data_IF_726707497538
#
_entry.id   IF_726707497538
#
_cell.length_a   1.000
_cell.length_b   1.000
_cell.length_c   1.000
_cell.angle_alpha   90.00
_cell.angle_beta   90.00
_cell.angle_gamma   90.00
#
_symmetry.space_group_name_H-M   'P 1'
#
loop_
_entity.id
_entity.type
_entity.pdbx_description
1 polymer ?
#
# COMPACT_ATOMS: atom_id res chain seq x y z
N UNK A 1 18.79 -73.60 -23.81
CA UNK A 1 17.52 -72.61 -22.45
C UNK A 1 17.95 -72.50 -21.60
N UNK A 2 18.65 -71.55 -21.05
CA UNK A 2 19.33 -71.68 -19.50
C UNK A 2 18.55 -70.93 -18.53
N UNK A 3 18.01 -71.41 -18.19
CA UNK A 3 17.40 -71.34 -16.89
C UNK A 3 18.26 -70.74 -15.52
N UNK A 4 18.42 -69.48 -15.18
CA UNK A 4 18.77 -68.86 -13.75
C UNK A 4 17.22 -68.20 -13.28
N UNK A 5 17.10 -68.37 -12.28
CA UNK A 5 17.15 -67.03 -11.36
C UNK A 5 16.63 -68.02 -9.87
N UNK A 6 17.59 -67.67 -8.98
CA UNK A 6 17.90 -68.09 -7.72
C UNK A 6 17.41 -68.01 -6.92
N UNK A 7 16.91 -69.07 -5.89
CA UNK A 7 16.13 -68.77 -4.42
C UNK A 7 17.27 -67.94 -3.23
N UNK A 8 16.51 -66.92 -2.86
CA UNK A 8 16.53 -66.62 -1.73
C UNK A 8 15.27 -66.10 -0.90
N UNK A 9 15.46 -67.02 0.16
CA UNK A 9 14.21 -66.17 1.04
C UNK A 9 14.35 -64.82 1.98
N UNK A 10 13.13 -63.84 1.96
CA UNK A 10 12.63 -63.50 3.52
C UNK A 10 11.72 -63.31 4.07
N UNK A 11 11.12 -64.74 4.71
CA UNK A 11 9.92 -64.39 4.92
C UNK A 11 10.01 -63.35 5.82
N UNK A 12 9.27 -61.99 5.92
CA UNK A 12 8.57 -61.28 6.89
C UNK A 12 7.79 -61.48 7.55
N UNK A 13 7.22 -62.42 8.41
CA UNK A 13 6.22 -62.14 9.70
C UNK A 13 6.89 -60.45 10.43
N UNK A 14 5.50 -60.13 9.47
CA UNK A 14 5.18 -58.50 9.78
C UNK A 14 3.90 -58.44 10.72
N UNK A 15 3.41 -58.55 11.79
CA UNK A 15 2.46 -58.49 12.68
C UNK A 15 1.96 -57.22 12.09
N UNK A 16 0.74 -57.61 11.02
CA UNK A 16 -0.62 -56.73 10.74
C UNK A 16 -0.42 -55.82 12.09
N UNK A 17 -0.57 -54.49 12.42
CA UNK A 17 -1.24 -53.71 13.51
C UNK A 17 -2.38 -53.65 13.02
N UNK A 18 -3.29 -54.29 13.30
CA UNK A 18 -5.00 -53.59 12.80
C UNK A 18 -5.62 -52.41 14.13
N UNK A 19 -6.28 -51.99 12.68
CA UNK A 19 -6.70 -50.43 12.86
C UNK A 19 -5.77 -49.36 13.68
N UNK A 20 -5.36 -48.73 13.02
CA UNK A 20 -5.15 -47.07 13.13
C UNK A 20 -6.44 -47.11 12.06
N UNK A 21 -7.82 -46.81 12.34
CA UNK A 21 -8.88 -46.34 12.16
C UNK A 21 -8.68 -45.41 10.98
N UNK A 22 -9.24 -45.07 9.85
CA UNK A 22 -9.24 -44.52 8.83
C UNK A 22 -10.09 -42.78 9.37
N UNK A 23 -9.76 -42.03 9.93
CA UNK A 23 -9.59 -41.12 10.87
C UNK A 23 -10.35 -40.71 9.16
N UNK A 24 -11.26 -40.46 8.06
CA UNK A 24 -11.63 -39.36 7.51
C UNK A 24 -11.75 -38.20 7.75
N UNK A 25 -11.17 -37.28 8.81
CA UNK A 25 -11.46 -35.63 9.20
C UNK A 25 -10.36 -35.56 7.95
N UNK A 26 -11.15 -34.70 7.05
CA UNK A 26 -10.76 -33.43 6.42
C UNK A 26 -9.94 -32.78 7.65
N UNK A 27 -8.89 -32.56 6.83
CA UNK A 27 -8.39 -31.23 7.96
C UNK A 27 -9.19 -30.10 7.80
N UNK A 28 -9.65 -30.02 8.83
CA UNK A 28 -10.52 -28.79 9.57
C UNK A 28 -9.27 -27.94 9.98
N UNK A 29 -8.84 -27.50 8.43
CA UNK A 29 -7.61 -26.80 8.29
C UNK A 29 -8.29 -25.73 9.27
N UNK A 30 -8.21 -25.23 10.49
CA UNK A 30 -7.97 -24.16 11.66
C UNK A 30 -8.00 -23.22 10.82
N UNK A 31 -9.12 -22.39 10.56
CA UNK A 31 -8.55 -21.46 10.26
C UNK A 31 -8.30 -19.95 10.89
N UNK A 32 -6.62 -20.41 10.39
CA UNK A 32 -6.13 -19.28 10.51
C UNK A 32 -6.33 -18.14 10.02
N UNK A 33 -7.49 -18.12 9.71
CA UNK A 33 -7.72 -16.33 10.18
C UNK A 33 -6.52 -15.79 11.29
N UNK A 34 -5.29 -16.27 10.44
CA UNK A 34 -4.61 -14.58 10.38
C UNK A 34 -5.48 -14.02 10.37
N UNK A 35 -6.05 -13.62 11.61
CA UNK A 35 -6.29 -11.76 11.94
C UNK A 35 -4.89 -11.20 11.11
N UNK A 36 -4.85 -10.77 9.74
CA UNK A 36 -3.48 -10.48 9.36
C UNK A 36 -4.10 -8.79 9.64
N UNK A 37 -3.05 -9.01 11.01
CA UNK A 37 -3.33 -7.30 11.53
C UNK A 37 -3.54 -6.43 10.38
N UNK A 38 -5.17 -5.88 10.55
CA UNK A 38 -5.82 -5.34 9.63
C UNK A 38 -5.04 -3.72 10.02
N UNK A 39 -3.57 -3.88 9.07
CA UNK A 39 -2.71 -2.91 9.14
C UNK A 39 -3.35 -1.43 9.58
N UNK A 40 -3.19 -0.94 10.95
CA UNK A 40 -4.30 -0.35 11.56
C UNK A 40 -4.17 1.31 10.23
N UNK A 41 -5.46 1.45 9.78
CA UNK A 41 -5.47 2.39 8.43
C UNK A 41 -4.71 3.07 8.50
N UNK A 42 -3.33 3.13 7.67
CA UNK A 42 -2.51 3.93 7.92
C UNK A 42 -2.51 5.17 7.91
N UNK A 43 -2.78 5.95 8.92
CA UNK A 43 -2.83 7.02 8.94
C UNK A 43 -3.18 7.91 7.69
N UNK A 44 -4.29 7.61 6.94
CA UNK A 44 -3.48 8.15 5.38
C UNK A 44 -3.51 9.57 5.08
N UNK A 45 -1.92 9.86 5.39
CA UNK A 45 -2.65 11.58 4.81
C UNK A 45 -2.99 11.62 3.44
N UNK A 46 -3.83 12.50 3.22
CA UNK A 46 -3.99 12.76 1.71
C UNK A 46 -3.38 13.29 1.31
N UNK A 47 -2.86 13.12 -0.28
CA UNK A 47 -1.82 14.01 -1.15
C UNK A 47 -2.40 15.24 -1.31
N UNK A 48 -1.22 16.00 -0.59
CA UNK A 48 -1.56 17.51 -0.53
C UNK A 48 -0.92 18.46 -1.97
N UNK A 49 -1.92 19.39 -2.72
CA UNK A 49 -1.35 19.73 -4.05
C UNK A 49 -1.41 20.95 -3.76
N UNK A 50 -0.21 22.27 -4.24
CA UNK A 50 -0.90 23.69 -4.84
C UNK A 50 -1.25 23.53 -6.05
N UNK A 51 -2.11 24.40 -6.23
CA UNK A 51 -2.39 25.03 -8.14
C UNK A 51 -1.79 26.18 -8.07
N UNK A 52 -1.03 26.55 -9.06
CA UNK A 52 -1.26 28.06 -9.51
C UNK A 52 -0.43 28.16 -11.08
N UNK A 53 -1.89 28.70 -11.05
CA UNK A 53 -1.71 28.28 -13.02
C UNK A 53 -2.51 27.02 -13.31
N UNK A 54 -1.42 26.49 -14.62
CA UNK A 54 -1.77 25.34 -14.85
C UNK A 54 -1.12 24.02 -14.20
N UNK A 55 -0.22 24.47 -13.34
CA UNK A 55 0.84 23.56 -12.69
C UNK A 55 0.23 23.46 -11.21
N UNK A 56 0.94 22.09 -10.72
CA UNK A 56 0.19 21.41 -9.28
C UNK A 56 2.05 21.20 -8.57
N UNK A 57 1.93 21.70 -7.27
CA UNK A 57 3.17 21.89 -6.86
C UNK A 57 2.72 20.77 -5.38
N UNK A 58 3.32 19.69 -5.15
CA UNK A 58 3.48 18.56 -3.92
C UNK A 58 3.99 19.78 -2.41
N UNK A 59 2.78 19.66 -1.73
CA UNK A 59 3.44 19.69 -0.61
C UNK A 59 3.03 19.11 0.75
N UNK A 60 4.09 18.92 1.62
CA UNK A 60 3.93 18.05 2.84
C UNK A 60 2.67 18.62 3.39
N UNK A 61 2.30 17.94 4.37
CA UNK A 61 1.02 18.85 5.75
C UNK A 61 1.47 19.74 6.35
N UNK A 62 2.93 19.25 6.42
CA UNK A 62 3.41 20.08 7.74
C UNK A 62 3.98 21.72 7.01
N UNK A 63 3.87 21.36 5.87
CA UNK A 63 3.66 23.04 5.01
C UNK A 63 2.63 23.65 5.49
N UNK A 64 1.43 22.90 5.28
CA UNK A 64 0.64 23.96 5.09
C UNK A 64 0.06 24.31 6.32
N UNK A 65 0.40 24.37 7.38
CA UNK A 65 0.22 24.86 8.68
C UNK A 65 1.06 26.46 8.69
N UNK A 66 2.23 26.55 7.58
CA UNK A 66 2.98 28.07 7.29
C UNK A 66 2.20 28.63 6.53
N UNK A 67 1.07 28.02 5.68
CA UNK A 67 0.09 29.02 4.63
C UNK A 67 -0.86 29.69 5.43
N UNK A 68 -0.85 31.11 5.15
CA UNK A 68 -1.68 32.09 5.77
C UNK A 68 -3.37 31.47 5.03
N UNK A 69 -4.43 31.48 5.90
CA UNK A 69 -5.91 30.93 5.24
C UNK A 69 -6.22 31.92 4.46
N UNK A 70 -6.17 33.69 4.78
CA UNK A 70 -6.11 34.56 4.07
C UNK A 70 -5.84 34.58 2.61
N UNK A 71 -4.95 33.90 2.34
CA UNK A 71 -4.08 33.48 1.01
C UNK A 71 -4.98 32.26 0.46
N UNK A 72 -5.18 31.78 1.20
CA UNK A 72 -6.37 30.70 0.33
C UNK A 72 -7.61 31.19 -0.63
N UNK A 73 -7.32 31.06 -1.43
CA UNK A 73 -8.71 30.81 -2.93
C UNK A 73 -9.78 30.44 -3.06
N UNK A 74 -8.99 28.80 -3.32
CA UNK A 74 -10.15 28.07 -3.08
C UNK A 74 -9.57 26.18 -2.46
N UNK A 75 -10.34 25.71 -2.00
CA UNK A 75 -10.42 24.27 -1.84
C UNK A 75 -10.97 23.62 -2.38
N UNK A 76 -10.14 22.45 -2.96
CA UNK A 76 -10.82 21.34 -4.06
C UNK A 76 -10.65 20.26 -3.50
N UNK A 77 -11.45 19.34 -2.87
CA UNK A 77 -10.81 17.91 -2.19
C UNK A 77 -11.53 17.08 -3.55
N UNK A 78 -10.73 15.94 -4.26
CA UNK A 78 -11.17 14.96 -5.21
C UNK A 78 -11.08 13.75 -3.97
N UNK A 79 -11.88 13.13 -3.97
CA UNK A 79 -12.01 11.64 -4.14
C UNK A 79 -12.27 10.90 -4.55
N UNK A 80 -12.05 8.94 -4.37
CA UNK A 80 -12.11 7.81 -5.22
C UNK A 80 -11.84 7.81 -6.27
N UNK A 81 -11.65 7.80 -7.55
CA UNK A 81 -11.67 7.65 -9.29
C UNK A 81 -11.18 8.86 -9.27
N UNK A 82 -11.78 9.89 -9.06
CA UNK A 82 -10.91 11.17 -9.78
C UNK A 82 -9.69 11.47 -8.74
N UNK A 83 -9.32 11.08 -8.32
CA UNK A 83 -8.31 11.92 -7.47
C UNK A 83 -7.21 10.68 -7.95
N UNK A 84 -7.56 9.28 -8.13
CA UNK A 84 -6.42 8.36 -8.77
C UNK A 84 -6.33 8.22 -10.48
N UNK A 85 -7.34 8.66 -10.94
CA UNK A 85 -7.14 9.25 -12.09
C UNK A 85 -6.28 10.51 -12.78
N UNK A 86 -6.27 11.38 -11.95
CA UNK A 86 -5.34 12.45 -12.25
C UNK A 86 -3.68 12.54 -11.53
N UNK A 87 -3.89 11.98 -10.22
CA UNK A 87 -2.72 11.94 -9.43
C UNK A 87 -2.45 10.64 -9.31
N UNK A 88 -2.86 9.08 -9.76
CA UNK A 88 -2.33 8.22 -9.69
C UNK A 88 -2.19 7.24 -8.38
N UNK A 89 -1.02 7.11 -8.38
CA UNK A 89 -1.35 5.86 -6.93
C UNK A 89 -0.90 7.01 -5.66
N UNK A 90 -0.55 8.33 -5.61
CA UNK A 90 -0.73 9.10 -4.55
C UNK A 90 -1.96 9.69 -4.31
N UNK A 91 -2.88 9.36 -5.12
CA UNK A 91 -4.51 9.78 -4.95
C UNK A 91 -5.02 8.55 -4.34
N UNK A 92 -4.61 7.65 -3.90
CA UNK A 92 -5.57 6.89 -3.40
C UNK A 92 -5.30 6.84 -1.92
N UNK A 93 -5.32 7.60 -1.29
CA UNK A 93 -6.23 8.04 -0.19
C UNK A 93 -6.85 9.82 0.00
N UNK A 94 -6.82 10.24 -1.32
CA UNK A 94 -7.25 11.35 -1.84
C UNK A 94 -6.82 12.70 -2.12
N UNK A 95 -6.79 13.45 -2.34
CA UNK A 95 -6.03 14.32 -3.15
C UNK A 95 -7.02 15.68 -2.33
N UNK A 96 -5.98 16.78 -1.64
CA UNK A 96 -6.51 18.39 -1.49
C UNK A 96 -5.41 18.92 -2.66
N UNK A 97 -6.35 20.04 -3.43
CA UNK A 97 -5.97 20.74 -4.17
C UNK A 97 -6.30 22.45 -3.13
N UNK A 98 -5.06 22.50 -3.50
CA UNK A 98 -5.37 24.02 -2.63
C UNK A 98 -4.69 25.07 -3.80
N UNK A 99 -5.84 26.28 -4.27
CA UNK A 99 -5.37 27.03 -4.83
C UNK A 99 -5.38 28.60 -3.92
N UNK A 100 -4.21 29.21 -4.15
CA UNK A 100 -3.83 30.52 -3.67
C UNK A 100 -4.51 31.71 -4.24
N UNK A 101 -4.54 32.78 -3.51
CA UNK A 101 -4.89 34.12 -4.10
C UNK A 101 -3.30 34.79 -5.18
N UNK A 102 -3.59 35.59 -5.97
CA UNK A 102 -2.44 36.10 -6.97
C UNK A 102 -0.96 36.20 -6.30
N UNK A 103 -1.61 37.38 -5.22
CA UNK A 103 -0.58 38.04 -4.37
C UNK A 103 0.17 36.50 -3.32
N UNK A 104 -0.22 35.46 -3.41
CA UNK A 104 0.66 34.50 -2.59
C UNK A 104 1.31 33.36 -3.33
N UNK A 105 0.25 33.56 -4.35
CA UNK A 105 1.47 32.37 -5.70
C UNK A 105 2.44 33.20 -6.08
N UNK A 106 2.70 34.47 -6.15
CA UNK A 106 3.83 34.91 -6.58
C UNK A 106 4.87 34.43 -5.42
N UNK A 107 4.58 34.32 -4.00
CA UNK A 107 5.59 34.84 -2.96
C UNK A 107 5.98 32.98 -2.66
N UNK A 108 4.93 32.35 -3.08
CA UNK A 108 5.32 30.33 -2.77
C UNK A 108 5.97 30.30 -3.84
N UNK A 109 6.01 30.73 -4.99
CA UNK A 109 7.05 30.44 -6.07
C UNK A 109 8.50 30.81 -6.00
N UNK A 110 8.75 32.20 -5.27
CA UNK A 110 10.09 33.23 -4.57
C UNK A 110 10.57 32.13 -3.87
N UNK A 111 9.78 31.36 -2.58
CA UNK A 111 10.08 30.30 -1.50
C UNK A 111 10.82 29.67 -1.93
N UNK A 112 10.09 28.77 -3.04
CA UNK A 112 10.52 27.33 -3.62
C UNK A 112 11.79 27.50 -4.56
N UNK A 113 12.27 28.52 -5.62
CA UNK A 113 13.17 28.94 -6.13
C UNK A 113 14.38 29.03 -5.29
N UNK A 114 14.07 30.23 -4.17
CA UNK A 114 15.45 30.68 -3.60
C UNK A 114 15.83 29.56 -2.06
N UNK A 115 14.68 28.22 -2.05
CA UNK A 115 15.38 26.86 -1.31
C UNK A 115 16.26 26.15 -1.66
N UNK A 116 16.67 26.35 -3.57
CA UNK A 116 17.22 25.33 -4.19
C UNK A 116 18.91 26.00 -4.16
N UNK A 117 18.93 27.01 -3.97
CA UNK A 117 20.44 27.26 -3.89
C UNK A 117 21.30 27.39 -2.51
N UNK A 118 20.38 27.30 -0.97
CA UNK A 118 21.36 27.41 -0.31
C UNK A 118 22.46 25.40 0.05
N UNK A 119 22.14 24.74 -0.63
CA UNK A 119 22.78 23.48 -0.40
C UNK A 119 24.37 22.99 -1.51
N UNK A 120 24.64 23.94 -1.85
CA UNK A 120 25.78 23.88 -2.50
C UNK A 120 27.38 24.06 -1.39
#
# INVERSE_FOLDING_TARGET
MTKLIAVAFLVTLGFATSAQAQERMLPVQKAAVQYKSTQEPAKSKPYIVVLVGKKSYPVPADSLNSIDPNSIKSVNVLKDKSATSLYGEKGKNGVVQIQLKAEAEENFMKNRESGSTKGK
#
